data_IF_417938035184
#
_entry.id   IF_417938035184
#
_cell.length_a   1.000
_cell.length_b   1.000
_cell.length_c   1.000
_cell.angle_alpha   90.00
_cell.angle_beta   90.00
_cell.angle_gamma   90.00
#
_symmetry.space_group_name_H-M   'P 1'
#
loop_
_entity.id
_entity.type
_entity.pdbx_description
1 polymer ?
#
# COMPACT_ATOMS: atom_id res chain seq x y z
N UNK A 1 -58.65 -18.51 16.93
CA UNK A 1 -58.47 -17.19 15.93
C UNK A 1 -58.13 -17.62 15.09
N UNK A 2 -57.93 -17.07 13.91
CA UNK A 2 -57.65 -17.46 12.34
C UNK A 2 -55.98 -16.67 12.47
N UNK A 3 -55.64 -16.83 12.34
CA UNK A 3 -53.48 -15.81 12.18
C UNK A 3 -53.26 -16.25 11.19
N UNK A 4 -52.45 -14.96 10.41
CA UNK A 4 -51.80 -15.40 9.15
C UNK A 4 -50.49 -16.46 9.52
N UNK A 5 -49.98 -17.22 8.61
CA UNK A 5 -49.25 -17.66 8.72
C UNK A 5 -47.54 -17.63 9.17
N UNK A 6 -46.88 -16.39 8.78
CA UNK A 6 -45.49 -15.99 9.03
C UNK A 6 -45.62 -15.03 10.16
N UNK A 7 -46.59 -14.06 10.42
CA UNK A 7 -46.28 -13.12 11.40
C UNK A 7 -47.45 -13.71 12.72
N UNK A 8 -47.91 -14.25 12.64
CA UNK A 8 -49.30 -14.41 13.30
C UNK A 8 -50.14 -13.51 13.14
N UNK A 9 -50.70 -12.64 12.45
CA UNK A 9 -51.43 -11.72 12.50
C UNK A 9 -52.93 -11.54 12.32
N UNK A 10 -53.91 -11.34 13.59
CA UNK A 10 -54.96 -12.07 13.52
C UNK A 10 -55.92 -11.29 12.49
N UNK A 11 -56.56 -12.71 12.39
CA UNK A 11 -57.44 -11.74 10.94
C UNK A 11 -58.98 -11.74 11.30
N UNK A 12 -59.94 -11.10 10.90
CA UNK A 12 -61.14 -10.34 11.33
C UNK A 12 -62.42 -11.46 10.82
N UNK A 13 -63.22 -11.98 12.07
CA UNK A 13 -64.18 -13.06 11.56
C UNK A 13 -64.63 -12.36 10.53
N UNK A 14 -65.66 -13.45 10.32
CA UNK A 14 -67.29 -13.09 9.10
C UNK A 14 -68.09 -12.21 9.34
N UNK A 15 -68.57 -11.16 8.89
CA UNK A 15 -69.63 -10.16 9.94
C UNK A 15 -70.43 -9.35 8.61
N UNK A 16 -71.59 -8.91 8.80
CA UNK A 16 -72.46 -8.17 7.54
C UNK A 16 -71.37 -7.11 6.75
N UNK A 17 -71.60 -7.43 5.81
CA UNK A 17 -71.38 -6.12 4.80
C UNK A 17 -69.50 -6.94 4.16
N UNK A 18 -68.98 -8.12 4.63
CA UNK A 18 -68.02 -8.62 3.92
C UNK A 18 -66.92 -7.60 4.10
N UNK A 19 -66.49 -6.67 4.72
CA UNK A 19 -64.98 -6.07 4.80
C UNK A 19 -63.69 -6.90 5.24
N UNK A 20 -64.54 -8.02 6.24
CA UNK A 20 -63.25 -8.75 6.69
C UNK A 20 -62.30 -9.26 5.05
N UNK A 21 -63.24 -9.17 4.49
CA UNK A 21 -62.41 -9.47 2.89
C UNK A 21 -61.27 -9.05 2.39
N UNK A 22 -61.50 -7.82 2.16
CA UNK A 22 -60.85 -7.18 1.89
C UNK A 22 -59.45 -6.89 2.86
N UNK A 23 -60.06 -6.48 4.18
CA UNK A 23 -58.70 -6.34 5.25
C UNK A 23 -57.38 -7.59 5.54
N UNK A 24 -58.51 -9.18 5.45
CA UNK A 24 -57.68 -9.93 5.87
C UNK A 24 -56.47 -10.23 4.86
N UNK A 25 -57.24 -9.69 3.20
CA UNK A 25 -56.33 -9.82 1.76
C UNK A 25 -55.13 -9.42 2.00
N UNK A 26 -55.75 -7.85 2.71
CA UNK A 26 -54.71 -7.01 3.06
C UNK A 26 -53.21 -7.48 4.28
N UNK A 27 -53.79 -8.17 4.94
CA UNK A 27 -52.91 -8.88 6.53
C UNK A 27 -52.08 -10.05 5.47
N UNK A 28 -52.66 -10.45 4.64
CA UNK A 28 -51.88 -11.63 4.13
C UNK A 28 -50.96 -11.26 3.44
N UNK A 29 -51.35 -9.77 2.42
CA UNK A 29 -50.30 -9.71 1.48
C UNK A 29 -48.66 -9.02 2.33
N UNK A 30 -49.07 -8.18 3.88
CA UNK A 30 -48.44 -8.21 4.56
C UNK A 30 -47.69 -8.87 5.45
N UNK A 31 -48.52 -10.03 5.62
CA UNK A 31 -47.73 -11.66 5.50
C UNK A 31 -46.49 -11.99 4.97
N UNK A 32 -46.87 -11.97 4.15
CA UNK A 32 -45.74 -12.58 3.10
C UNK A 32 -44.86 -11.58 2.33
N UNK A 33 -44.88 -10.15 2.71
CA UNK A 33 -44.10 -9.56 2.22
C UNK A 33 -43.01 -8.74 3.13
N UNK A 34 -43.69 -8.65 4.44
CA UNK A 34 -43.13 -8.09 5.65
C UNK A 34 -41.91 -8.78 6.28
N UNK A 35 -40.60 -8.66 6.79
CA UNK A 35 -39.59 -9.60 7.33
C UNK A 35 -40.04 -10.75 6.15
N UNK A 36 -39.41 -9.97 4.68
CA UNK A 36 -39.46 -11.06 3.87
C UNK A 36 -38.24 -12.44 4.26
N UNK A 37 -38.48 -13.47 4.34
CA UNK A 37 -37.75 -14.22 4.24
C UNK A 37 -38.19 -15.61 2.81
N UNK A 38 -37.32 -16.06 2.08
CA UNK A 38 -37.73 -17.19 1.05
C UNK A 38 -36.91 -18.46 1.36
N UNK A 39 -36.97 -19.52 1.78
CA UNK A 39 -36.25 -20.48 1.41
C UNK A 39 -34.96 -20.91 0.89
N UNK A 40 -35.71 -20.09 -1.12
CA UNK A 40 -35.21 -20.37 -2.02
C UNK A 40 -35.32 -19.41 -3.04
N UNK A 41 -34.25 -19.10 -4.01
CA UNK A 41 -34.89 -17.99 -4.74
C UNK A 41 -34.44 -18.70 -6.19
N UNK A 42 -33.68 -19.53 -6.36
CA UNK A 42 -33.48 -20.39 -8.28
C UNK A 42 -33.97 -21.55 -8.32
N UNK A 43 -34.98 -21.83 -7.84
CA UNK A 43 -35.97 -22.72 -8.20
C UNK A 43 -37.24 -22.50 -9.18
N UNK A 44 -37.21 -23.29 -10.08
CA UNK A 44 -38.02 -23.03 -11.56
C UNK A 44 -38.91 -23.55 -11.58
N UNK A 45 -39.72 -24.53 -10.06
CA UNK A 45 -40.89 -24.91 -10.48
C UNK A 45 -41.16 -25.06 -8.95
N UNK A 46 -43.06 -25.48 -8.56
CA UNK A 46 -42.93 -25.24 -7.06
C UNK A 46 -42.59 -26.55 -6.58
N UNK A 47 -42.51 -26.51 -5.45
CA UNK A 47 -42.59 -27.95 -4.55
C UNK A 47 -43.62 -28.51 -4.97
N UNK A 48 -44.06 -30.00 -4.79
CA UNK A 48 -45.39 -30.57 -4.63
C UNK A 48 -46.02 -30.54 -3.58
N UNK A 49 -45.40 -30.06 -2.55
CA UNK A 49 -46.12 -29.81 -1.27
C UNK A 49 -45.49 -28.94 -0.78
N UNK A 50 -46.21 -27.56 -0.49
CA UNK A 50 -45.41 -26.40 -0.03
C UNK A 50 -45.85 -25.85 1.32
N UNK A 51 -45.62 -25.94 2.61
CA UNK A 51 -45.58 -25.96 3.49
C UNK A 51 -46.61 -24.59 3.90
N UNK A 52 -47.28 -24.18 4.31
CA UNK A 52 -48.69 -23.00 4.68
C UNK A 52 -47.61 -21.86 4.82
N UNK A 53 -47.68 -20.76 4.40
CA UNK A 53 -46.57 -19.85 4.48
C UNK A 53 -44.87 -19.75 3.55
N UNK A 54 -44.71 -21.06 3.66
CA UNK A 54 -43.76 -20.77 2.81
C UNK A 54 -42.88 -19.86 1.68
N UNK A 55 -42.31 -19.06 1.36
CA UNK A 55 -42.10 -18.38 0.11
C UNK A 55 -40.88 -18.62 -0.56
N UNK A 56 -41.16 -18.12 -1.80
CA UNK A 56 -39.47 -18.52 -2.83
C UNK A 56 -39.51 -17.20 -3.89
N UNK A 57 -38.46 -16.92 -4.17
CA UNK A 57 -38.11 -15.82 -5.24
C UNK A 57 -38.22 -17.27 -6.57
N UNK A 58 -39.26 -16.74 -7.13
CA UNK A 58 -39.39 -17.91 -8.72
C UNK A 58 -37.85 -17.47 -9.68
N UNK A 59 -37.58 -18.38 -9.88
CA UNK A 59 -36.46 -18.52 -11.21
C UNK A 59 -36.67 -17.13 -12.48
N UNK A 60 -35.63 -17.45 -13.28
CA UNK A 60 -35.65 -16.85 -14.38
C UNK A 60 -36.33 -17.54 -15.67
N UNK A 61 -36.76 -19.01 -15.37
CA UNK A 61 -37.22 -19.69 -16.34
C UNK A 61 -38.55 -20.47 -15.80
N UNK A 62 -39.44 -19.88 -15.35
CA UNK A 62 -40.42 -20.43 -14.72
C UNK A 62 -41.36 -21.60 -15.00
N UNK A 63 -41.97 -22.51 -14.33
CA UNK A 63 -42.56 -23.69 -15.02
C UNK A 63 -43.65 -24.13 -13.95
N UNK A 64 -44.85 -24.81 -13.94
CA UNK A 64 -45.78 -25.53 -13.34
C UNK A 64 -46.56 -24.14 -13.27
N UNK A 65 -46.93 -24.00 -12.06
CA UNK A 65 -47.80 -22.84 -11.11
C UNK A 65 -47.14 -21.60 -11.45
N UNK A 66 -45.90 -21.91 -11.10
CA UNK A 66 -44.92 -20.38 -11.38
C UNK A 66 -44.76 -19.42 -12.79
N UNK A 67 -45.16 -20.31 -14.25
CA UNK A 67 -44.87 -20.04 -15.23
C UNK A 67 -45.85 -18.96 -15.20
N UNK A 68 -44.94 -17.73 -15.85
CA UNK A 68 -45.37 -16.40 -16.18
C UNK A 68 -44.81 -14.77 -14.89
N UNK A 69 -44.25 -15.96 -13.83
CA UNK A 69 -44.42 -15.17 -12.29
C UNK A 69 -42.13 -15.16 -12.15
N UNK A 70 -41.91 -15.03 -13.34
CA UNK A 70 -40.18 -15.36 -13.09
C UNK A 70 -39.94 -13.96 -12.32
N UNK A 71 -39.26 -14.22 -10.83
CA UNK A 71 -38.73 -12.95 -10.20
C UNK A 71 -39.49 -12.65 -9.21
N UNK A 72 -40.73 -12.85 -9.37
CA UNK A 72 -41.64 -12.42 -8.42
C UNK A 72 -41.46 -13.40 -7.29
N UNK A 73 -42.41 -13.06 -5.78
CA UNK A 73 -42.65 -13.54 -4.61
C UNK A 73 -43.82 -14.27 -4.54
N UNK A 74 -43.39 -16.19 -4.61
CA UNK A 74 -44.24 -16.84 -4.94
C UNK A 74 -44.26 -17.11 -3.41
N UNK A 75 -45.57 -16.68 -2.41
CA UNK A 75 -45.94 -17.25 -0.85
C UNK A 75 -47.14 -18.35 -1.60
N UNK A 76 -47.16 -19.81 -0.77
CA UNK A 76 -47.92 -20.65 -0.68
C UNK A 76 -49.06 -20.29 0.53
N UNK A 77 -50.26 -19.39 0.24
CA UNK A 77 -51.54 -19.24 1.50
C UNK A 77 -52.60 -19.49 0.75
N UNK A 78 -53.40 -20.48 2.32
CA UNK A 78 -54.49 -20.82 1.78
C UNK A 78 -54.61 -21.76 0.29
N UNK A 79 -53.43 -23.04 0.60
CA UNK A 79 -53.66 -23.69 -0.49
C UNK A 79 -53.39 -23.37 -2.00
N UNK A 80 -52.84 -22.10 -2.25
CA UNK A 80 -52.73 -21.65 -3.34
C UNK A 80 -51.18 -20.42 -3.29
N UNK A 81 -51.19 -20.29 -4.61
CA UNK A 81 -49.36 -19.90 -4.73
C UNK A 81 -50.67 -18.27 -5.17
N UNK A 82 -49.64 -17.24 -4.25
CA UNK A 82 -50.02 -15.63 -4.35
C UNK A 82 -48.80 -14.86 -5.04
N UNK A 83 -48.50 -14.51 -5.72
CA UNK A 83 -47.23 -13.47 -6.40
C UNK A 83 -47.34 -11.96 -6.18
N UNK A 84 -46.09 -11.95 -5.48
CA UNK A 84 -46.05 -10.41 -5.69
C UNK A 84 -44.69 -10.01 -6.00
N UNK A 85 -45.19 -9.35 -7.10
CA UNK A 85 -43.65 -8.35 -7.98
C UNK A 85 -43.09 -7.41 -7.14
N UNK A 86 -41.87 -7.82 -6.99
CA UNK A 86 -40.39 -7.19 -6.15
C UNK A 86 -40.37 -5.58 -6.77
N UNK A 87 -40.47 -4.96 -5.63
CA UNK A 87 -39.96 -3.35 -5.85
C UNK A 87 -38.57 -2.99 -5.56
N UNK A 88 -38.21 -2.04 -6.28
CA UNK A 88 -36.66 -1.57 -5.57
C UNK A 88 -36.74 -1.01 -4.60
N UNK A 89 -35.73 -1.60 -3.87
CA UNK A 89 -35.54 -0.94 -2.22
C UNK A 89 -35.91 -2.15 -1.24
N UNK A 90 -36.93 -3.54 -1.71
CA UNK A 90 -37.53 -4.49 -0.76
C UNK A 90 -35.73 -5.46 -0.30
N UNK A 91 -36.14 -5.79 0.64
CA UNK A 91 -35.10 -6.72 1.21
C UNK A 91 -35.74 -8.28 1.94
N UNK A 92 -34.87 -9.63 1.12
CA UNK A 92 -35.38 -10.47 1.30
C UNK A 92 -33.87 -11.01 2.27
N UNK A 93 -34.47 -11.89 3.23
CA UNK A 93 -33.43 -13.33 3.75
C UNK A 93 -33.56 -14.56 2.69
N UNK A 94 -32.44 -14.90 2.06
CA UNK A 94 -32.47 -16.78 1.36
C UNK A 94 -32.05 -17.58 2.34
N UNK A 95 -33.15 -17.82 3.18
CA UNK A 95 -32.57 -19.03 3.94
C UNK A 95 -30.86 -19.92 3.61
N UNK A 96 -31.41 -20.66 2.63
CA UNK A 96 -30.50 -21.74 2.03
C UNK A 96 -28.89 -20.73 1.38
N UNK A 97 -28.92 -19.89 1.28
CA UNK A 97 -27.74 -18.95 1.05
C UNK A 97 -27.28 -18.51 2.73
N UNK A 98 -27.98 -18.58 3.56
CA UNK A 98 -27.96 -17.37 4.21
C UNK A 98 -27.32 -16.06 3.98
N UNK A 99 -28.16 -15.35 3.27
CA UNK A 99 -27.49 -14.18 2.42
C UNK A 99 -28.98 -12.99 2.73
N UNK A 100 -28.71 -11.47 2.67
CA UNK A 100 -29.55 -10.72 2.96
C UNK A 100 -29.72 -9.92 1.53
N UNK A 101 -30.47 -10.12 0.45
CA UNK A 101 -30.48 -9.57 -0.82
C UNK A 101 -31.54 -8.07 -0.46
N UNK A 102 -31.14 -7.28 -1.62
CA UNK A 102 -31.94 -6.53 -1.96
C UNK A 102 -32.54 -6.31 -3.53
N UNK A 103 -33.59 -5.59 -3.66
CA UNK A 103 -34.07 -5.46 -5.21
C UNK A 103 -33.35 -4.25 -5.51
N UNK A 104 -32.31 -4.40 -6.65
CA UNK A 104 -32.04 -2.99 -7.07
C UNK A 104 -32.79 -2.22 -8.04
N UNK A 105 -33.91 -2.71 -8.50
CA UNK A 105 -34.99 -2.52 -9.73
C UNK A 105 -35.06 -3.42 -10.64
N UNK A 106 -33.70 -4.18 -10.94
CA UNK A 106 -33.76 -4.96 -11.87
C UNK A 106 -33.26 -6.42 -11.37
N UNK A 107 -32.49 -6.61 -11.15
CA UNK A 107 -31.80 -8.13 -9.81
C UNK A 107 -32.52 -8.10 -8.62
N UNK A 108 -32.25 -9.10 -7.46
CA UNK A 108 -31.95 -9.19 -6.43
C UNK A 108 -30.52 -9.38 -6.18
N UNK A 109 -29.66 -8.55 -5.72
CA UNK A 109 -28.22 -8.55 -5.46
C UNK A 109 -28.35 -8.60 -3.94
N UNK A 110 -27.04 -9.20 -3.46
CA UNK A 110 -26.64 -9.70 -2.56
C UNK A 110 -26.07 -7.99 -1.54
N UNK A 111 -26.83 -7.99 -0.49
CA UNK A 111 -26.31 -6.87 0.32
C UNK A 111 -24.80 -6.82 0.66
N UNK A 112 -23.93 -8.04 0.77
CA UNK A 112 -22.39 -7.97 0.99
C UNK A 112 -21.89 -7.97 -0.39
N UNK A 113 -22.29 -8.43 -1.42
CA UNK A 113 -21.63 -8.18 -2.66
C UNK A 113 -21.29 -6.37 -2.81
N UNK A 114 -21.79 -5.53 -1.97
CA UNK A 114 -21.54 -4.22 -2.28
C UNK A 114 -20.44 -4.02 -1.38
N UNK A 115 -20.27 -4.58 -0.35
CA UNK A 115 -18.82 -4.88 0.20
C UNK A 115 -17.37 -5.58 -0.21
N UNK A 116 -17.68 -6.82 -0.92
CA UNK A 116 -16.98 -7.41 -1.22
C UNK A 116 -15.95 -6.81 -2.32
N UNK A 117 -16.05 -4.95 -2.79
CA UNK A 117 -15.31 -4.65 -4.06
C UNK A 117 -15.78 -3.38 -3.42
N UNK A 118 -14.46 -2.86 -2.63
CA UNK A 118 -14.32 -1.37 -1.99
C UNK A 118 -13.72 -0.56 -3.45
N UNK A 119 -14.18 -0.28 -4.31
CA UNK A 119 -13.47 0.44 -5.43
C UNK A 119 -13.66 1.90 -5.50
N UNK A 120 -12.80 2.67 -5.82
CA UNK A 120 -12.91 4.22 -6.28
C UNK A 120 -12.94 5.17 -5.11
N UNK A 121 -12.96 4.74 -3.35
CA UNK A 121 -12.84 5.41 -2.33
C UNK A 121 -11.73 6.60 -2.23
N UNK A 122 -12.04 7.53 -1.70
CA UNK A 122 -11.53 9.19 -2.24
C UNK A 122 -10.95 9.23 -0.27
N UNK A 123 -11.33 8.18 0.05
CA UNK A 123 -10.63 8.49 1.73
C UNK A 123 -10.96 7.17 2.19
N UNK A 124 -9.43 6.95 3.31
CA UNK A 124 -9.85 5.72 3.61
C UNK A 124 -8.91 5.69 5.08
N UNK A 125 -9.46 5.49 6.74
CA UNK A 125 -8.89 5.93 7.45
C UNK A 125 -9.02 4.61 8.41
N UNK A 126 -8.16 3.94 8.80
CA UNK A 126 -8.02 2.59 9.81
C UNK A 126 -7.50 3.17 11.36
N UNK A 127 -8.34 3.62 12.14
CA UNK A 127 -8.00 3.79 13.52
C UNK A 127 -8.00 5.58 13.98
N UNK A 128 -8.39 5.99 12.47
CA UNK A 128 -7.87 7.48 12.65
C UNK A 128 -9.00 7.98 11.20
N UNK A 129 -9.05 9.11 11.50
CA UNK A 129 -10.13 10.46 10.16
C UNK A 129 -8.76 10.64 9.06
N UNK A 130 -9.35 9.75 8.07
CA UNK A 130 -8.12 10.56 7.01
C UNK A 130 -8.81 11.84 6.39
N UNK A 131 -7.65 12.79 5.75
CA UNK A 131 -8.34 13.75 5.14
C UNK A 131 -7.74 14.21 3.44
N UNK A 132 -7.49 14.79 2.88
CA UNK A 132 -7.43 15.42 1.33
C UNK A 132 -5.46 15.41 1.67
N UNK A 133 -5.04 15.05 2.79
CA UNK A 133 -3.85 15.53 2.39
C UNK A 133 -3.74 14.06 2.75
N UNK A 134 -3.78 12.99 3.60
CA UNK A 134 -3.86 11.83 3.72
C UNK A 134 -4.52 11.02 3.24
N UNK A 135 -4.83 10.81 2.08
CA UNK A 135 -6.16 10.13 1.64
C UNK A 135 -6.26 8.51 1.99
N UNK A 136 -5.46 7.86 2.65
CA UNK A 136 -5.41 6.93 3.15
C UNK A 136 -4.61 7.37 4.94
N UNK A 137 -5.09 6.93 5.53
CA UNK A 137 -4.25 7.13 6.83
C UNK A 137 -4.49 6.02 7.77
N UNK A 138 -3.50 5.58 8.82
CA UNK A 138 -3.89 4.64 9.72
C UNK A 138 -3.19 5.09 11.26
N UNK A 139 -3.45 4.93 12.41
CA UNK A 139 -2.93 4.87 13.53
C UNK A 139 -3.34 3.19 14.31
N UNK A 140 -2.11 2.86 13.96
CA UNK A 140 -1.74 1.28 14.44
C UNK A 140 -0.48 1.29 14.93
N UNK A 141 -0.47 0.21 15.77
CA UNK A 141 1.01 -0.27 16.58
C UNK A 141 1.26 -1.01 15.39
N UNK A 142 1.33 -1.83 14.60
CA UNK A 142 1.66 -2.94 13.73
C UNK A 142 0.69 -2.35 11.90
N UNK A 143 1.70 -2.71 11.58
CA UNK A 143 1.19 -3.27 10.04
C UNK A 143 1.89 -4.24 9.41
N UNK A 144 1.16 -5.28 9.11
CA UNK A 144 1.33 -6.39 8.56
C UNK A 144 1.47 -6.54 6.99
N UNK A 145 1.86 -6.67 6.02
CA UNK A 145 1.71 -7.02 4.21
C UNK A 145 2.69 -8.23 3.98
N UNK A 146 1.47 -9.13 3.49
CA UNK A 146 2.22 -10.56 3.12
C UNK A 146 1.48 -10.40 1.61
N UNK A 147 2.45 -11.38 1.24
CA UNK A 147 1.86 -12.03 0.01
C UNK A 147 1.29 -12.77 0.15
N UNK A 148 0.14 -13.35 -1.10
CA UNK A 148 -0.76 -13.87 -1.28
C UNK A 148 -0.41 -15.21 -1.59
N UNK A 149 -0.53 -16.45 -1.24
CA UNK A 149 0.55 -18.07 -1.65
C UNK A 149 0.02 -18.19 -3.06
N UNK A 150 0.69 -19.03 -3.52
CA UNK A 150 -0.02 -19.96 -4.63
C UNK A 150 -1.07 -20.61 -4.29
N UNK A 151 -0.92 -21.60 -2.81
CA UNK A 151 -2.10 -22.28 -2.35
C UNK A 151 -3.01 -21.19 -2.45
N UNK A 152 -3.28 -20.18 -1.81
CA UNK A 152 -4.84 -19.10 -1.86
C UNK A 152 -4.64 -18.68 -3.10
N UNK A 153 -3.93 -18.69 -4.61
CA UNK A 153 -4.32 -18.01 -5.48
C UNK A 153 -3.61 -17.07 -5.81
N UNK A 154 -2.61 -16.51 -5.23
CA UNK A 154 -2.39 -15.45 -5.65
C UNK A 154 -0.74 -16.21 -6.39
N UNK A 155 0.63 -15.10 -6.37
CA UNK A 155 1.56 -15.36 -7.35
C UNK A 155 2.90 -15.59 -5.96
N UNK A 156 2.90 -15.68 -5.03
CA UNK A 156 3.90 -15.55 -3.86
C UNK A 156 4.33 -13.85 -3.60
N UNK A 157 4.28 -12.54 -4.58
CA UNK A 157 5.05 -11.75 -4.29
C UNK A 157 4.26 -10.57 -3.50
N UNK A 158 5.11 -10.01 -3.22
CA UNK A 158 4.47 -8.51 -2.50
C UNK A 158 5.85 -7.69 -3.15
N UNK A 159 5.25 -6.70 -3.83
CA UNK A 159 5.82 -5.40 -4.12
C UNK A 159 5.06 -3.83 -3.42
N UNK A 160 6.00 -3.13 -3.17
CA UNK A 160 5.27 -1.92 -2.92
C UNK A 160 5.98 -0.88 -4.43
N UNK A 161 4.77 -0.94 -5.42
CA UNK A 161 4.96 0.11 -6.40
C UNK A 161 4.51 1.41 -6.09
N UNK A 162 5.44 2.31 -6.37
CA UNK A 162 5.13 4.00 -6.27
C UNK A 162 5.34 4.63 -7.32
N UNK A 163 4.79 5.33 -7.77
CA UNK A 163 5.29 6.78 -8.76
C UNK A 163 5.11 7.93 -8.33
N UNK A 164 5.47 8.89 -9.23
CA UNK A 164 5.89 10.08 -9.17
C UNK A 164 5.52 10.86 -10.33
N UNK A 165 5.15 11.32 -10.83
CA UNK A 165 4.93 12.55 -12.22
C UNK A 165 5.94 12.88 -13.20
N UNK A 166 6.78 14.05 -12.16
CA UNK A 166 7.86 14.37 -13.20
C UNK A 166 9.00 13.73 -11.93
N UNK A 167 10.41 14.15 -12.32
CA UNK A 167 11.25 13.83 -11.43
C UNK A 167 11.85 14.72 -10.79
N UNK A 168 11.61 15.72 -10.94
CA UNK A 168 11.20 16.80 -9.35
C UNK A 168 10.60 16.91 -8.61
N UNK A 169 9.39 15.58 -8.70
CA UNK A 169 8.89 15.72 -7.87
C UNK A 169 9.16 14.43 -6.62
N UNK A 170 8.48 14.17 -5.15
CA UNK A 170 9.14 13.36 -4.00
C UNK A 170 8.27 12.11 -4.27
N UNK A 171 9.40 11.02 -3.95
CA UNK A 171 8.21 9.67 -4.15
C UNK A 171 9.44 9.44 -2.55
N UNK A 172 9.23 9.11 -1.50
CA UNK A 172 9.97 8.64 -0.82
C UNK A 172 9.27 7.86 0.51
N UNK A 173 9.93 7.36 1.20
CA UNK A 173 9.34 6.84 2.75
C UNK A 173 10.13 7.60 3.89
N UNK A 174 8.96 8.41 4.39
CA UNK A 174 9.25 9.66 5.82
C UNK A 174 8.91 8.92 6.59
N UNK A 175 10.42 8.51 7.69
CA UNK A 175 10.48 8.03 9.17
C UNK A 175 10.50 9.51 9.92
N UNK A 176 9.69 9.60 10.92
CA UNK A 176 9.19 10.98 11.59
C UNK A 176 9.28 10.38 13.61
N UNK A 177 9.45 12.03 14.46
CA UNK A 177 8.79 12.13 15.87
C UNK A 177 8.49 12.65 15.87
N UNK A 178 7.23 12.57 16.54
CA UNK A 178 6.46 14.03 16.90
C UNK A 178 6.14 14.45 15.90
N UNK A 179 5.90 14.22 14.31
CA UNK A 179 5.19 14.59 13.19
C UNK A 179 6.27 15.83 13.05
N UNK A 180 7.80 15.16 13.10
CA UNK A 180 8.86 16.04 12.46
C UNK A 180 9.46 15.08 11.92
N UNK A 181 10.39 15.32 10.19
CA UNK A 181 10.76 14.21 9.79
C UNK A 181 11.87 13.96 10.68
N UNK A 182 12.85 12.72 10.63
CA UNK A 182 14.09 12.17 10.89
C UNK A 182 15.00 11.71 9.91
N UNK A 183 14.61 10.71 9.32
CA UNK A 183 14.78 10.17 8.22
C UNK A 183 14.32 10.19 6.73
N UNK A 184 14.41 9.63 5.81
CA UNK A 184 14.01 9.71 4.35
C UNK A 184 14.77 9.02 2.98
N UNK A 185 14.27 7.66 2.80
CA UNK A 185 14.66 7.47 1.88
C UNK A 185 13.80 7.24 0.31
N UNK A 186 14.21 7.57 -0.75
CA UNK A 186 13.75 7.52 -2.29
C UNK A 186 13.96 8.33 -3.19
N UNK A 187 13.01 8.69 -4.24
CA UNK A 187 13.35 9.74 -5.22
C UNK A 187 13.29 10.70 -5.13
N UNK A 188 13.83 11.85 -4.52
CA UNK A 188 13.27 13.08 -3.52
C UNK A 188 14.38 14.19 -4.96
N UNK A 189 13.18 14.91 -5.43
CA UNK A 189 13.63 16.58 -6.48
C UNK A 189 14.17 15.72 -7.71
N UNK A 190 14.81 14.74 -7.88
CA UNK A 190 15.02 14.08 -8.99
C UNK A 190 14.98 12.44 -8.85
N UNK A 191 15.30 11.78 -9.85
CA UNK A 191 15.60 10.46 -9.55
C UNK A 191 16.28 9.62 -9.31
N UNK A 192 17.69 9.93 -8.87
CA UNK A 192 18.62 9.36 -8.09
C UNK A 192 18.13 9.05 -6.59
N UNK A 193 18.63 7.79 -6.50
CA UNK A 193 17.94 6.81 -4.97
C UNK A 193 18.75 7.75 -3.84
N UNK A 194 18.29 8.08 -2.86
CA UNK A 194 18.64 9.11 -1.90
C UNK A 194 18.08 8.73 -0.40
N UNK A 195 19.16 8.53 0.34
CA UNK A 195 18.90 9.26 1.76
C UNK A 195 19.65 9.96 2.58
N UNK A 196 18.42 10.93 3.01
CA UNK A 196 18.37 12.17 4.03
C UNK A 196 17.91 11.74 5.21
N UNK A 197 18.73 12.65 6.37
CA UNK A 197 18.49 12.87 7.26
C UNK A 197 18.69 13.97 8.08
N UNK A 198 17.53 14.36 8.89
CA UNK A 198 16.93 15.95 9.52
C UNK A 198 17.06 15.93 11.52
N UNK A 199 17.68 17.00 11.94
CA UNK A 199 18.04 17.19 12.99
C UNK A 199 16.28 17.63 13.35
N UNK A 200 15.44 18.77 12.53
CA UNK A 200 14.99 19.20 13.38
C UNK A 200 13.57 18.94 12.42
N UNK A 201 13.78 18.46 11.11
CA UNK A 201 12.14 17.89 10.02
C UNK A 201 12.45 19.13 9.09
N UNK A 202 13.35 20.37 9.32
CA UNK A 202 13.25 21.45 8.11
C UNK A 202 14.40 21.51 7.51
N UNK A 203 15.76 21.30 8.16
CA UNK A 203 16.96 21.16 7.33
C UNK A 203 17.40 19.69 7.15
N UNK A 204 17.56 19.59 6.20
CA UNK A 204 17.73 17.84 5.56
C UNK A 204 19.12 18.43 4.96
N UNK A 205 20.02 17.04 5.44
CA UNK A 205 21.26 16.62 4.83
C UNK A 205 21.13 15.01 4.18
N UNK A 206 21.77 15.52 2.67
CA UNK A 206 21.76 14.15 1.94
C UNK A 206 23.06 12.84 2.40
N UNK A 207 22.72 12.05 2.66
CA UNK A 207 23.02 11.08 3.53
C UNK A 207 24.10 10.25 2.65
N UNK A 208 23.24 9.08 2.11
CA UNK A 208 23.73 8.70 0.62
C UNK A 208 23.04 8.88 -0.71
N UNK A 209 23.50 9.15 -1.69
CA UNK A 209 22.88 9.24 -3.41
C UNK A 209 23.61 8.11 -4.10
N UNK A 210 22.28 7.72 -4.27
CA UNK A 210 23.02 6.71 -5.52
C UNK A 210 22.47 7.25 -7.17
N UNK A 211 23.67 7.16 -8.04
CA UNK A 211 23.34 7.73 -8.93
C UNK A 211 22.35 7.03 -10.37
N UNK A 212 21.65 7.47 -10.79
CA UNK A 212 20.53 6.70 -11.60
C UNK A 212 20.98 6.25 -13.09
N UNK A 213 21.91 6.79 -13.72
CA UNK A 213 22.79 6.63 -14.91
C UNK A 213 23.93 5.56 -14.71
N UNK A 214 24.70 5.59 -13.77
CA UNK A 214 26.09 4.78 -13.61
C UNK A 214 26.12 4.18 -12.33
N UNK A 215 25.22 4.28 -11.17
CA UNK A 215 24.97 3.29 -9.82
C UNK A 215 25.85 3.73 -9.04
N UNK A 216 26.79 5.46 -9.39
CA UNK A 216 28.19 5.48 -8.41
C UNK A 216 27.25 5.91 -7.27
N UNK A 217 27.81 6.05 -5.80
CA UNK A 217 27.45 6.19 -4.64
C UNK A 217 28.02 7.18 -4.29
N UNK A 218 27.60 8.07 -3.46
CA UNK A 218 28.00 9.30 -2.84
C UNK A 218 27.57 9.39 -1.38
N UNK A 219 28.35 9.24 -0.26
CA UNK A 219 28.17 10.05 0.91
C UNK A 219 28.43 11.37 1.41
N UNK A 220 27.49 12.06 1.56
CA UNK A 220 27.28 13.23 2.29
C UNK A 220 26.61 14.34 1.34
N UNK A 221 27.05 14.09 0.10
CA UNK A 221 26.93 14.39 -1.26
C UNK A 221 26.59 13.88 -2.68
N UNK A 222 26.00 14.50 -3.71
CA UNK A 222 26.11 13.53 -4.86
C UNK A 222 27.02 13.42 -5.68
N UNK A 223 27.13 11.83 -6.08
CA UNK A 223 28.63 11.37 -6.44
C UNK A 223 29.70 11.97 -7.40
N UNK A 224 30.51 12.93 -7.87
CA UNK A 224 31.54 13.09 -8.85
C UNK A 224 31.89 11.85 -9.35
N UNK A 225 32.13 10.50 -9.15
CA UNK A 225 32.39 9.34 -9.34
C UNK A 225 31.95 7.86 -8.01
N UNK A 226 32.44 6.60 -8.41
CA UNK A 226 31.44 5.59 -7.97
C UNK A 226 31.79 5.23 -6.26
N UNK A 227 32.58 6.13 -5.84
CA UNK A 227 32.79 6.48 -4.19
C UNK A 227 33.56 7.74 -4.17
N UNK A 228 32.51 9.08 -3.67
CA UNK A 228 32.65 10.04 -3.09
C UNK A 228 32.35 10.51 -1.68
N UNK A 229 33.37 11.37 -1.23
CA UNK A 229 33.49 11.13 0.21
C UNK A 229 33.97 12.81 0.23
N UNK A 230 33.11 13.86 0.33
CA UNK A 230 33.70 15.16 0.47
C UNK A 230 32.39 15.74 1.86
N UNK A 231 33.26 17.21 2.55
CA UNK A 231 33.72 17.76 3.76
C UNK A 231 33.51 19.23 3.65
N UNK A 232 32.96 19.95 3.72
CA UNK A 232 33.07 21.21 3.60
C UNK A 232 33.78 22.03 5.29
N UNK A 233 34.76 22.32 5.68
CA UNK A 233 34.80 23.30 6.90
C UNK A 233 35.31 22.37 8.07
N UNK A 234 36.22 21.28 7.92
CA UNK A 234 36.62 20.68 8.91
C UNK A 234 38.38 19.94 8.29
N UNK A 235 39.20 19.89 9.23
CA UNK A 235 40.70 19.68 8.78
C UNK A 235 41.27 18.42 7.95
N UNK A 236 40.45 17.12 7.98
CA UNK A 236 40.34 16.35 6.58
C UNK A 236 39.00 15.38 6.79
N UNK A 237 39.10 15.35 5.38
CA UNK A 237 38.27 14.02 4.84
C UNK A 237 38.85 12.59 5.32
N UNK A 238 38.44 11.36 5.73
CA UNK A 238 39.46 10.43 5.98
C UNK A 238 38.27 9.42 5.59
N UNK A 239 39.10 8.46 5.37
CA UNK A 239 38.35 6.85 4.94
C UNK A 239 39.48 6.20 6.21
N UNK A 240 38.52 5.72 7.37
CA UNK A 240 39.41 5.08 8.08
C UNK A 240 38.72 3.67 8.01
N UNK A 241 39.60 3.10 8.12
CA UNK A 241 39.80 1.20 8.46
C UNK A 241 40.59 0.54 9.23
N UNK A 242 39.11 0.37 10.26
CA UNK A 242 39.92 -0.10 11.81
C UNK A 242 39.56 -1.86 12.21
N UNK A 243 39.99 -2.49 13.03
CA UNK A 243 39.77 -3.74 13.10
C UNK A 243 41.11 -4.44 14.26
N UNK A 244 40.64 -5.29 15.35
CA UNK A 244 41.42 -5.52 16.21
C UNK A 244 42.18 -6.98 16.00
N UNK A 245 41.94 -7.78 15.03
CA UNK A 245 42.35 -9.18 14.70
C UNK A 245 43.53 -8.90 13.67
N UNK A 246 43.06 -7.83 12.83
CA UNK A 246 43.83 -7.43 11.44
C UNK A 246 43.14 -6.85 10.30
N UNK A 247 43.85 -6.19 10.10
CA UNK A 247 43.33 -4.37 8.78
C UNK A 247 44.24 -4.69 7.68
N UNK A 248 43.53 -5.22 6.92
CA UNK A 248 43.65 -5.36 5.76
C UNK A 248 43.39 -4.55 4.75
N UNK A 249 44.20 -2.74 4.26
CA UNK A 249 43.62 -2.35 2.78
C UNK A 249 44.13 -3.17 1.46
N UNK A 250 43.77 -3.87 1.27
CA UNK A 250 44.60 -4.35 0.12
C UNK A 250 43.50 -3.60 -1.77
N UNK A 251 44.66 -2.85 -2.13
CA UNK A 251 44.40 -2.83 -3.11
C UNK A 251 45.04 -3.04 -4.38
N UNK A 252 44.41 -4.21 -5.00
CA UNK A 252 44.97 -4.65 -6.12
C UNK A 252 43.70 -3.87 -7.39
N UNK A 253 45.16 -4.19 -8.20
CA UNK A 253 44.85 -3.16 -9.57
C UNK A 253 45.28 -4.15 -10.95
N UNK A 254 44.76 -4.20 -11.70
CA UNK A 254 45.75 -4.71 -12.92
C UNK A 254 44.79 -4.28 -14.28
N UNK A 255 45.30 -3.94 -15.11
CA UNK A 255 45.78 -3.36 -16.41
C UNK A 255 45.86 -3.87 -17.56
N UNK A 256 45.31 -4.93 -18.58
CA UNK A 256 45.84 -5.78 -19.84
C UNK A 256 46.27 -4.99 -20.90
N UNK A 257 45.95 -3.66 -21.15
CA UNK A 257 46.73 -3.06 -22.15
C UNK A 257 46.68 -1.41 -22.09
N UNK A 258 48.22 -1.12 -22.12
CA UNK A 258 48.71 0.62 -22.42
C UNK A 258 48.32 1.50 -21.30
N UNK A 259 47.52 1.04 -20.52
CA UNK A 259 47.40 2.39 -19.15
C UNK A 259 48.12 1.52 -17.94
N UNK A 260 48.96 2.40 -16.86
CA UNK A 260 49.79 2.14 -15.48
C UNK A 260 48.78 2.23 -14.27
N UNK A 261 48.69 1.00 -14.07
CA UNK A 261 47.55 1.22 -12.54
C UNK A 261 48.21 2.14 -11.33
N UNK A 262 48.26 3.21 -11.75
CA UNK A 262 48.65 4.59 -10.96
C UNK A 262 47.67 5.18 -9.74
N UNK A 263 48.54 4.90 -8.60
CA UNK A 263 47.74 5.61 -7.40
C UNK A 263 48.53 7.14 -7.22
N UNK A 264 47.36 7.60 -7.79
CA UNK A 264 47.75 9.44 -7.88
C UNK A 264 47.22 10.27 -6.88
N UNK A 265 48.40 11.26 -5.97
CA UNK A 265 47.52 12.23 -5.02
C UNK A 265 47.45 13.29 -6.09
N UNK A 266 46.50 14.17 -5.59
CA UNK A 266 45.94 15.87 -6.57
C UNK A 266 46.12 16.16 -5.24
N UNK A 267 46.78 17.85 -5.97
CA UNK A 267 46.91 19.04 -4.39
C UNK A 267 46.60 19.89 -6.04
N UNK A 268 45.77 20.77 -5.43
CA UNK A 268 46.03 22.44 -5.64
C UNK A 268 45.78 23.77 -4.28
N UNK A 269 46.35 24.91 -4.25
CA UNK A 269 46.14 25.43 -3.73
C UNK A 269 44.24 26.01 -4.00
N UNK A 270 44.02 26.89 -2.51
CA UNK A 270 42.73 27.22 -2.99
C UNK A 270 41.66 26.79 -2.16
N UNK A 271 40.54 27.29 -2.64
CA UNK A 271 39.34 26.49 -2.38
C UNK A 271 38.76 25.33 -3.26
N UNK A 272 37.84 24.17 -2.49
CA UNK A 272 37.27 23.46 -3.34
C UNK A 272 36.10 24.44 -4.35
N UNK A 273 36.35 24.23 -6.21
CA UNK A 273 35.65 25.56 -6.98
C UNK A 273 36.23 26.48 -7.43
N UNK A 274 37.48 27.08 -6.52
CA UNK A 274 38.33 28.08 -6.72
C UNK A 274 39.97 27.64 -6.42
N UNK A 275 40.26 26.84 -7.69
CA UNK A 275 41.56 26.32 -6.70
C UNK A 275 42.95 27.03 -8.08
N UNK A 276 43.62 27.20 -7.13
CA UNK A 276 45.18 28.10 -7.04
C UNK A 276 46.27 27.21 -7.33
N UNK A 277 47.60 27.66 -8.19
CA UNK A 277 48.87 26.74 -8.31
C UNK A 277 49.13 26.31 -7.50
N UNK A 278 50.02 25.10 -7.47
CA UNK A 278 50.97 24.92 -6.55
C UNK A 278 52.22 25.90 -6.92
N UNK A 279 52.88 25.88 -5.28
CA UNK A 279 54.19 26.60 -5.38
C UNK A 279 55.26 25.56 -4.84
N UNK A 280 56.33 25.63 -5.36
CA UNK A 280 57.74 24.72 -4.85
C UNK A 280 57.49 24.76 -3.94
N UNK A 281 58.02 23.68 -3.27
CA UNK A 281 58.05 22.89 -1.83
C UNK A 281 56.42 23.04 -1.44
N UNK A 282 55.32 22.79 -2.27
CA UNK A 282 54.13 22.09 -1.79
C UNK A 282 54.34 20.48 -1.98
N UNK A 283 54.12 19.99 -0.54
CA UNK A 283 53.55 18.60 -0.57
C UNK A 283 52.88 17.80 -1.53
N UNK A 284 53.11 17.32 -2.35
CA UNK A 284 51.26 16.62 -3.25
C UNK A 284 51.14 15.42 -3.03
N UNK A 285 51.71 14.72 -2.24
CA UNK A 285 51.73 13.30 -1.84
C UNK A 285 52.26 13.17 -0.19
N UNK A 286 51.84 12.26 0.46
CA UNK A 286 52.79 11.28 1.28
C UNK A 286 52.06 9.98 1.45
N UNK A 287 53.33 9.20 1.89
CA UNK A 287 52.95 7.82 2.42
C UNK A 287 53.80 7.34 3.17
N UNK A 288 53.28 7.21 4.31
CA UNK A 288 53.48 6.98 6.08
C UNK A 288 53.25 5.96 6.90
N UNK A 289 53.51 5.58 8.05
CA UNK A 289 53.04 4.85 9.15
C UNK A 289 53.36 5.62 10.23
N UNK A 290 52.09 5.18 11.15
CA UNK A 290 52.71 5.66 12.75
C UNK A 290 52.34 4.47 13.45
N UNK A 291 53.39 3.89 14.05
CA UNK A 291 53.16 3.12 15.29
C UNK A 291 53.24 3.79 16.99
N UNK A 292 52.19 2.86 17.64
CA UNK A 292 51.60 3.34 18.66
C UNK A 292 53.19 2.84 19.74
N UNK A 293 53.70 4.06 20.47
CA UNK A 293 54.81 3.83 21.07
C UNK A 293 54.44 3.69 22.61
N UNK A 294 53.35 3.31 22.76
CA UNK A 294 52.47 2.97 24.94
C UNK A 294 51.89 4.24 25.03
N UNK A 295 52.26 5.45 24.33
CA UNK A 295 51.80 6.92 25.27
C UNK A 295 51.18 7.56 23.82
N UNK A 296 51.69 7.12 22.60
CA UNK A 296 50.67 7.38 21.46
C UNK A 296 51.27 7.46 20.32
N UNK A 297 50.07 7.50 19.10
CA UNK A 297 51.17 7.50 17.53
C UNK A 297 52.08 8.28 17.28
N UNK A 298 53.20 7.69 16.96
CA UNK A 298 54.48 8.85 16.31
C UNK A 298 54.64 7.90 15.14
N UNK A 299 54.99 8.87 14.10
CA UNK A 299 55.81 8.50 13.08
C UNK A 299 56.39 7.68 12.64
N UNK A 300 56.86 6.46 12.12
CA UNK A 300 57.30 5.00 12.27
C UNK A 300 58.22 5.51 10.87
N UNK A 301 57.69 6.02 9.87
CA UNK A 301 58.14 6.57 9.01
C UNK A 301 57.36 6.99 7.93
N UNK A 302 57.83 8.50 6.84
CA UNK A 302 56.75 9.17 6.48
C UNK A 302 58.23 9.53 4.85
N UNK A 303 57.22 9.04 3.54
CA UNK A 303 57.40 9.55 2.50
C UNK A 303 56.53 10.48 1.59
N UNK A 304 57.47 11.63 1.47
CA UNK A 304 56.93 12.52 0.66
C UNK A 304 57.13 13.08 -0.60
N UNK A 305 56.51 13.26 -1.55
CA UNK A 305 56.67 14.02 -2.66
C UNK A 305 56.22 15.35 -2.74
N UNK A 306 57.11 16.30 -2.86
CA UNK A 306 57.51 17.45 -3.38
C UNK A 306 57.01 18.41 -4.63
N UNK A 307 56.94 19.45 -4.97
CA UNK A 307 56.87 20.37 -6.16
C UNK A 307 58.48 20.72 -6.06
N UNK A 308 59.54 20.28 -7.04
CA UNK A 308 60.98 20.90 -7.04
C UNK A 308 60.80 22.06 -7.93
N UNK A 309 59.96 22.06 -8.94
CA UNK A 309 60.10 23.67 -9.36
C UNK A 309 58.46 23.35 -10.14
N UNK A 310 57.65 24.60 -9.98
CA UNK A 310 56.29 24.61 -10.67
C UNK A 310 56.31 24.93 -12.25
N UNK A 311 55.90 23.79 -12.67
CA UNK A 311 56.38 24.31 -14.76
C UNK A 311 54.97 25.41 -14.56
N UNK A 312 55.87 26.61 -15.79
CA UNK A 312 55.08 27.38 -16.13
C UNK A 312 54.13 26.89 -16.81
N UNK A 313 52.97 26.32 -16.84
CA UNK A 313 52.22 26.14 -18.25
C UNK A 313 51.83 27.49 -19.25
#
# INVERSE_FOLDING_TARGET
MFETPSLALPLLAADQAQKHVTHNEALSVLDAIVQLSVEDRDLAAPPDAPPEGVRYIVAADPSGAWAGHAGDVAAWVDGAWSFYQPRKGWRCWVEDEAALLVRDGSAWVSLSSGIDALQGLALLGIGTIADAANPFAAKLNKALWTAKTAAEGGDGDLRYTLNKETAADVLSLLMQTGYSGRAEIGLVGDDHLTVKVSADGASWADAIIVDKSDGSVGLGVQPAEAMHVRRTGAAFARLLVEGENGVNNLVRRVSSNATQPNFYTMKARGTIGAETAILQNDQIGAFGAQAYDGAGYRVAFQLTASVIAPTPG
#
